data_IF_899593315312
#
_entry.id   IF_899593315312
#
_cell.length_a   1.000
_cell.length_b   1.000
_cell.length_c   1.000
_cell.angle_alpha   90.00
_cell.angle_beta   90.00
_cell.angle_gamma   90.00
#
_symmetry.space_group_name_H-M   'P 1'
#
loop_
_entity.id
_entity.type
_entity.pdbx_description
1 polymer ?
#
# COMPACT_ATOMS: atom_id res chain seq x y z
N UNK A 1 -17.41 -23.31 5.87
CA UNK A 1 -16.38 -22.48 5.17
C UNK A 1 -14.86 -21.93 6.08
N UNK A 2 -13.75 -22.27 5.46
CA UNK A 2 -12.99 -21.93 6.22
C UNK A 2 -12.73 -20.40 6.28
N UNK A 3 -12.42 -19.56 6.92
CA UNK A 3 -11.38 -18.17 7.18
C UNK A 3 -10.36 -18.38 6.91
N UNK A 4 -9.50 -18.45 6.08
CA UNK A 4 -7.88 -17.66 6.15
C UNK A 4 -7.93 -16.44 6.62
N UNK A 5 -6.54 -16.77 7.36
CA UNK A 5 -6.13 -15.47 8.41
C UNK A 5 -4.85 -14.67 7.21
N UNK A 6 -5.30 -13.56 6.78
CA UNK A 6 -5.17 -12.72 6.31
C UNK A 6 -4.46 -11.50 6.82
N UNK A 7 -2.74 -11.44 6.96
CA UNK A 7 -2.40 -10.35 7.30
C UNK A 7 -2.25 -8.96 6.58
N UNK A 8 -3.03 -7.85 7.18
CA UNK A 8 -2.99 -6.67 6.10
C UNK A 8 -1.60 -5.53 7.21
N UNK A 9 -1.45 -5.25 5.54
CA UNK A 9 -0.29 -4.00 5.75
C UNK A 9 -1.52 -2.25 5.81
N UNK A 10 -1.23 -1.58 6.51
CA UNK A 10 -2.03 -0.18 6.31
C UNK A 10 -1.24 0.61 6.73
N UNK A 11 -1.93 1.72 6.74
CA UNK A 11 -1.08 3.45 7.49
C UNK A 11 -2.10 3.92 8.53
N UNK A 12 -1.55 5.10 8.66
CA UNK A 12 -2.82 6.14 9.08
C UNK A 12 -3.16 6.67 7.78
N UNK A 13 -5.24 7.24 8.11
CA UNK A 13 -5.53 8.11 7.08
C UNK A 13 -4.74 9.11 6.51
N UNK A 14 -5.13 9.59 5.06
CA UNK A 14 -4.23 10.90 4.90
C UNK A 14 -2.60 10.84 4.38
N UNK A 15 -2.57 9.64 4.13
CA UNK A 15 -0.93 9.00 3.79
C UNK A 15 0.05 9.82 3.00
N UNK A 16 0.90 10.22 3.56
CA UNK A 16 1.96 11.08 2.92
C UNK A 16 2.92 9.99 2.03
N UNK A 17 3.73 10.70 1.50
CA UNK A 17 4.97 9.85 0.99
C UNK A 17 5.73 8.94 2.19
N UNK A 18 5.92 9.12 3.08
CA UNK A 18 6.38 8.20 4.23
C UNK A 18 5.53 6.99 4.26
N UNK A 19 4.29 7.15 4.92
CA UNK A 19 3.27 6.06 4.59
C UNK A 19 3.56 5.29 3.56
N UNK A 20 3.60 5.65 2.51
CA UNK A 20 3.65 4.84 1.26
C UNK A 20 4.87 4.21 0.94
N UNK A 21 6.46 5.05 1.45
CA UNK A 21 7.39 4.50 1.31
C UNK A 21 7.61 3.27 2.14
N UNK A 22 6.77 3.46 3.38
CA UNK A 22 6.48 2.25 4.52
C UNK A 22 5.46 1.00 4.25
N UNK A 23 4.87 1.29 3.60
CA UNK A 23 4.12 0.40 2.48
C UNK A 23 4.68 -0.56 2.10
N UNK A 24 5.57 -0.02 0.67
CA UNK A 24 6.13 -0.65 0.31
C UNK A 24 7.13 -1.80 0.50
N UNK A 25 7.98 -1.00 1.79
CA UNK A 25 8.86 -1.67 2.75
C UNK A 25 8.67 -2.67 3.26
N UNK A 26 7.58 -2.52 3.84
CA UNK A 26 6.48 -3.82 4.98
C UNK A 26 6.35 -4.83 3.95
N UNK A 27 6.09 -4.62 2.81
CA UNK A 27 5.66 -5.22 2.37
C UNK A 27 6.59 -6.18 0.74
N UNK A 28 8.01 -5.30 1.09
CA UNK A 28 8.62 -6.46 0.67
C UNK A 28 9.33 -7.24 2.17
N UNK A 29 9.26 -7.24 3.67
CA UNK A 29 9.61 -7.48 4.48
C UNK A 29 8.48 -9.02 4.64
N UNK A 30 7.11 -8.69 4.15
CA UNK A 30 6.28 -9.64 4.72
C UNK A 30 5.78 -9.84 3.26
N UNK A 31 6.14 -10.67 1.85
CA UNK A 31 5.67 -10.77 1.00
C UNK A 31 4.45 -11.22 0.71
N UNK A 32 3.91 -12.17 1.63
CA UNK A 32 2.63 -13.14 2.07
C UNK A 32 1.88 -11.95 2.66
N UNK A 33 2.02 -10.64 2.79
CA UNK A 33 0.71 -10.13 3.62
C UNK A 33 0.15 -8.99 2.39
N UNK A 34 -1.09 -8.39 2.30
CA UNK A 34 -1.81 -7.57 1.17
C UNK A 34 -1.39 -6.28 2.22
N UNK A 35 -0.75 -5.57 1.20
CA UNK A 35 -0.50 -3.50 1.23
C UNK A 35 -1.79 -3.43 1.28
N UNK A 36 -2.51 -2.32 1.84
CA UNK A 36 -3.57 -1.51 1.40
C UNK A 36 -3.44 -0.08 1.91
N UNK A 37 -3.60 0.47 1.19
CA UNK A 37 -3.87 1.79 1.79
C UNK A 37 -5.30 2.76 2.36
N UNK A 38 -4.77 3.62 3.57
CA UNK A 38 -6.11 3.45 4.28
C UNK A 38 -7.05 4.70 3.81
N UNK A 39 -7.84 4.47 3.00
CA UNK A 39 -8.92 5.84 2.30
C UNK A 39 -8.26 6.62 1.25
N UNK A 40 -7.79 7.87 2.26
CA UNK A 40 -7.15 8.91 1.59
C UNK A 40 -5.79 8.96 1.09
N UNK A 41 -5.35 9.73 0.71
CA UNK A 41 -4.00 9.88 0.32
C UNK A 41 -3.77 11.43 0.16
N UNK A 42 -2.56 11.76 0.92
CA UNK A 42 -2.60 13.49 0.77
C UNK A 42 -2.16 13.67 -1.23
N UNK A 43 -2.83 15.35 -1.36
CA UNK A 43 -3.29 15.51 -2.67
C UNK A 43 -1.56 15.53 -3.81
N UNK A 44 -0.67 15.52 -2.91
CA UNK A 44 0.45 15.41 -3.53
C UNK A 44 0.91 13.96 -4.13
N UNK A 45 0.26 13.14 -3.06
CA UNK A 45 0.65 11.63 -3.53
C UNK A 45 0.11 10.96 -4.22
N UNK A 46 -1.51 11.67 -4.42
CA UNK A 46 -2.46 11.45 -4.84
C UNK A 46 -1.86 11.73 -6.67
N UNK A 47 -1.58 12.48 -7.29
CA UNK A 47 -0.78 13.41 -7.87
C UNK A 47 0.00 12.48 -8.66
N UNK A 48 0.99 12.18 -7.65
CA UNK A 48 1.91 11.01 -7.87
C UNK A 48 1.31 9.72 -8.36
N UNK A 49 0.59 9.06 -7.67
CA UNK A 49 -0.05 7.58 -8.11
C UNK A 49 -1.13 7.85 -9.36
N UNK A 50 -1.28 8.72 -9.73
CA UNK A 50 -2.19 9.17 -11.01
C UNK A 50 -1.19 9.43 -12.21
N UNK A 51 0.01 10.21 -11.91
CA UNK A 51 1.09 10.45 -12.72
C UNK A 51 2.14 8.66 -12.95
N UNK A 52 1.69 7.77 -12.05
CA UNK A 52 2.82 6.98 -12.14
C UNK A 52 2.12 5.44 -11.78
N UNK A 53 1.24 4.96 -12.60
CA UNK A 53 0.13 3.95 -11.64
C UNK A 53 0.93 2.65 -12.33
N UNK A 54 1.91 2.07 -12.85
CA UNK A 54 2.64 1.36 -13.09
C UNK A 54 3.69 0.97 -11.75
N UNK A 55 4.12 1.58 -11.04
CA UNK A 55 5.42 1.88 -10.37
C UNK A 55 5.21 1.36 -9.33
N UNK A 56 4.06 1.56 -8.49
CA UNK A 56 2.99 1.23 -7.05
C UNK A 56 2.65 -0.19 -7.17
N UNK A 57 2.09 -0.42 -7.83
CA UNK A 57 1.00 -1.45 -7.59
C UNK A 57 1.31 -2.88 -8.22
N UNK A 58 2.89 -3.06 -9.07
CA UNK A 58 2.74 -4.49 -9.80
C UNK A 58 3.43 -5.09 -8.08
N UNK A 59 2.51 -5.73 -7.84
CA UNK A 59 2.82 -6.90 -6.98
C UNK A 59 2.77 -8.48 -7.86
N UNK A 60 4.01 -9.01 -8.26
CA UNK A 60 3.59 -10.08 -8.45
C UNK A 60 2.60 -10.90 -8.26
N UNK A 61 2.17 -11.44 -9.36
CA UNK A 61 0.72 -12.52 -9.31
C UNK A 61 1.57 -13.72 -9.62
#
# INVERSE_FOLDING_TARGET
MKVEKVTLITTHTNADFDALASLVCAGKLYPSATKCLSGSVCSNVKMFLEKYPQGILKSHS
#
